data_IF_640476361291
#
_entry.id   IF_640476361291
#
_cell.length_a   1.000
_cell.length_b   1.000
_cell.length_c   1.000
_cell.angle_alpha   90.00
_cell.angle_beta   90.00
_cell.angle_gamma   90.00
#
_symmetry.space_group_name_H-M   'P 1'
#
loop_
_entity.id
_entity.type
_entity.pdbx_description
1 polymer ?
#
# COMPACT_ATOMS: atom_id res chain seq x y z
N UNK A 1 -25.17 -6.25 12.86
CA UNK A 1 -25.52 -6.90 11.16
C UNK A 1 -26.64 -5.39 11.25
N UNK A 2 -27.61 -5.50 11.74
CA UNK A 2 -28.75 -4.57 11.49
C UNK A 2 -28.79 -2.99 11.42
N UNK A 3 -27.88 -2.88 12.27
CA UNK A 3 -27.11 -1.37 11.80
C UNK A 3 -26.31 -1.40 10.07
N UNK A 4 -26.08 -2.36 9.98
CA UNK A 4 -24.84 -2.38 9.02
C UNK A 4 -25.71 -2.80 7.45
N UNK A 5 -27.04 -3.46 7.64
CA UNK A 5 -27.83 -3.73 6.79
C UNK A 5 -28.97 -2.57 6.22
N UNK A 6 -29.24 -2.10 7.21
CA UNK A 6 -29.83 -0.44 7.32
C UNK A 6 -28.96 0.22 6.70
N UNK A 7 -28.04 0.48 7.29
CA UNK A 7 -27.11 1.62 6.70
C UNK A 7 -26.53 1.51 5.30
N UNK A 8 -26.70 -0.33 4.73
CA UNK A 8 -26.87 -0.39 3.07
C UNK A 8 -27.68 0.17 2.80
N UNK A 9 -29.15 -0.48 2.81
CA UNK A 9 -30.21 -0.01 2.33
C UNK A 9 -30.72 1.47 2.01
N UNK A 10 -30.27 2.19 2.73
CA UNK A 10 -30.52 3.83 3.10
C UNK A 10 -29.43 4.73 1.96
N UNK A 11 -28.09 3.51 1.67
CA UNK A 11 -27.14 4.14 1.26
C UNK A 11 -26.27 5.56 2.22
N UNK A 12 -26.02 4.78 3.69
CA UNK A 12 -25.25 5.77 4.56
C UNK A 12 -23.96 5.35 4.58
N UNK A 13 -22.68 6.13 4.27
CA UNK A 13 -21.98 5.81 4.79
C UNK A 13 -21.58 6.13 6.19
N UNK A 14 -20.87 4.88 7.09
CA UNK A 14 -21.04 4.87 8.63
C UNK A 14 -20.05 4.05 8.82
N UNK A 15 -19.37 4.02 10.01
CA UNK A 15 -18.52 3.25 10.67
C UNK A 15 -18.96 2.32 11.62
N UNK A 16 -18.87 1.29 12.08
CA UNK A 16 -19.69 0.74 13.02
C UNK A 16 -18.67 -0.39 13.81
N UNK A 17 -18.09 0.12 15.01
CA UNK A 17 -17.30 -0.93 15.77
C UNK A 17 -17.89 -1.74 16.50
N UNK A 18 -17.35 -3.18 16.26
CA UNK A 18 -18.01 -4.38 16.61
C UNK A 18 -17.28 -4.34 18.30
N UNK A 19 -17.35 -4.96 18.90
CA UNK A 19 -16.50 -5.26 20.33
C UNK A 19 -17.25 -6.83 20.56
N UNK A 20 -16.41 -7.27 20.09
CA UNK A 20 -15.95 -8.84 20.15
C UNK A 20 -14.82 -9.61 19.58
N UNK A 21 -14.87 -10.75 18.93
CA UNK A 21 -13.91 -11.56 18.04
C UNK A 21 -14.67 -11.45 16.47
N UNK A 22 -13.96 -11.09 15.71
CA UNK A 22 -14.41 -10.86 14.24
C UNK A 22 -14.60 -12.50 13.57
N UNK A 23 -13.76 -13.52 14.43
CA UNK A 23 -14.87 -15.14 13.69
C UNK A 23 -16.17 -15.31 14.09
N UNK A 24 -16.87 -14.65 15.37
CA UNK A 24 -18.12 -14.67 15.69
C UNK A 24 -18.98 -14.09 15.34
N UNK A 25 -18.32 -12.85 14.41
CA UNK A 25 -18.96 -11.77 13.65
C UNK A 25 -19.22 -12.43 12.42
N UNK A 26 -18.35 -13.04 11.91
CA UNK A 26 -18.26 -13.48 10.68
C UNK A 26 -19.13 -14.81 10.39
N UNK A 27 -18.89 -15.96 11.00
CA UNK A 27 -20.10 -16.72 11.52
C UNK A 27 -21.76 -16.62 11.45
N UNK A 28 -21.77 -15.87 12.40
CA UNK A 28 -22.92 -15.13 12.39
C UNK A 28 -23.14 -14.32 11.53
N UNK A 29 -22.71 -13.51 10.56
CA UNK A 29 -22.75 -13.41 9.05
C UNK A 29 -23.66 -14.35 8.31
N UNK A 30 -22.59 -15.18 8.13
CA UNK A 30 -22.64 -16.69 7.68
C UNK A 30 -24.56 -17.36 7.83
N UNK A 31 -24.75 -17.52 9.22
CA UNK A 31 -25.51 -17.82 10.00
C UNK A 31 -27.22 -17.49 9.31
N UNK A 32 -26.70 -15.35 8.95
CA UNK A 32 -27.93 -14.94 8.90
C UNK A 32 -28.34 -14.86 7.54
N UNK A 33 -27.39 -15.34 6.84
CA UNK A 33 -27.25 -15.64 5.16
C UNK A 33 -27.20 -13.52 4.36
N UNK A 34 -26.10 -13.31 5.42
CA UNK A 34 -26.23 -11.79 5.18
C UNK A 34 -25.03 -11.24 4.04
N UNK A 35 -25.56 -11.09 2.78
CA UNK A 35 -24.46 -10.67 1.59
C UNK A 35 -23.83 -9.46 2.11
N UNK A 36 -22.87 -9.79 2.28
CA UNK A 36 -21.33 -9.20 2.16
C UNK A 36 -20.17 -8.79 0.53
N UNK A 37 -20.21 -7.87 0.49
CA UNK A 37 -19.75 -6.91 -0.90
C UNK A 37 -18.45 -7.33 -0.92
N UNK A 38 -17.87 -7.05 0.06
CA UNK A 38 -16.24 -6.78 0.38
C UNK A 38 -15.79 -7.05 2.04
N UNK A 39 -14.63 -7.86 2.05
CA UNK A 39 -14.42 -8.62 3.12
C UNK A 39 -12.65 -8.47 3.23
N UNK A 40 -11.83 -8.60 4.59
CA UNK A 40 -10.36 -8.00 4.59
C UNK A 40 -10.20 -8.56 6.14
N UNK A 41 -9.31 -8.87 6.41
CA UNK A 41 -8.64 -9.25 7.96
C UNK A 41 -7.51 -7.88 7.83
N UNK A 42 -7.41 -7.02 9.19
CA UNK A 42 -6.16 -6.05 9.40
C UNK A 42 -5.61 -6.60 10.47
N UNK A 43 -6.03 -8.07 11.99
CA UNK A 43 -5.35 -8.55 12.88
C UNK A 43 -3.76 -8.25 12.80
N UNK A 44 -3.03 -8.73 13.60
CA UNK A 44 -1.94 -8.50 14.00
C UNK A 44 -1.55 -9.95 13.79
N UNK A 45 -1.47 -10.72 12.71
CA UNK A 45 -0.99 -11.71 12.37
C UNK A 45 0.81 -12.06 12.49
N UNK A 46 1.36 -10.90 11.95
CA UNK A 46 2.70 -10.91 12.08
C UNK A 46 3.27 -11.52 13.44
N UNK A 47 2.70 -11.64 14.13
CA UNK A 47 3.15 -11.84 15.54
C UNK A 47 1.67 -12.79 16.67
N UNK A 48 1.15 -13.73 15.63
CA UNK A 48 0.29 -14.17 16.29
C UNK A 48 -0.71 -14.83 17.86
N UNK A 49 0.81 -15.44 17.76
CA UNK A 49 1.13 -16.18 19.73
C UNK A 49 1.62 -14.94 20.91
N UNK A 50 1.88 -13.56 20.24
CA UNK A 50 2.25 -12.05 21.07
C UNK A 50 1.07 -11.54 21.06
N UNK A 51 -0.12 -11.89 21.27
CA UNK A 51 -1.32 -10.92 21.50
C UNK A 51 -1.76 -10.46 20.33
N UNK A 52 -1.00 -10.59 19.22
CA UNK A 52 -1.42 -10.33 17.43
C UNK A 52 -2.74 -10.78 17.16
N UNK A 53 -2.97 -12.01 17.32
CA UNK A 53 -4.73 -12.58 17.51
C UNK A 53 -5.04 -13.37 18.56
N UNK A 54 -6.18 -13.20 19.03
CA UNK A 54 -7.11 -13.73 19.90
C UNK A 54 -8.06 -15.11 19.81
N UNK A 55 -8.42 -15.85 19.73
CA UNK A 55 -8.61 -17.27 19.68
C UNK A 55 -10.54 -16.35 20.25
N UNK A 56 -10.99 -17.73 19.01
CA UNK A 56 -12.51 -17.18 19.42
C UNK A 56 -13.19 -18.36 20.51
N UNK A 57 -14.16 -17.23 21.19
CA UNK A 57 -15.06 -18.43 22.16
C UNK A 57 -14.22 -17.92 23.70
N UNK A 58 -13.29 -17.01 24.16
CA UNK A 58 -12.66 -16.92 25.01
C UNK A 58 -12.62 -15.29 25.03
N UNK A 59 -12.85 -15.04 26.50
CA UNK A 59 -12.74 -13.43 26.45
C UNK A 59 -11.26 -13.22 26.22
N UNK A 60 -11.36 -11.56 26.31
CA UNK A 60 -9.54 -11.33 26.61
C UNK A 60 -9.12 -11.71 27.48
N UNK A 61 -9.31 -11.34 28.94
CA UNK A 61 -8.82 -11.89 29.84
C UNK A 61 -8.20 -12.67 30.35
N UNK A 62 -8.97 -14.14 29.50
CA UNK A 62 -9.30 -15.64 29.74
C UNK A 62 -7.87 -15.73 28.99
N UNK A 63 -7.73 -14.99 27.28
CA UNK A 63 -6.82 -15.27 26.59
C UNK A 63 -5.81 -14.68 26.84
N UNK A 64 -5.33 -13.61 27.58
CA UNK A 64 -3.87 -13.27 27.98
C UNK A 64 -3.60 -14.06 28.98
N UNK A 65 -4.44 -14.09 30.37
CA UNK A 65 -3.74 -15.11 31.16
C UNK A 65 -3.74 -16.50 30.23
N UNK A 66 -4.40 -17.26 29.37
CA UNK A 66 -3.82 -18.62 28.61
C UNK A 66 -2.31 -18.32 27.84
N UNK A 67 -2.35 -17.03 27.25
CA UNK A 67 -0.94 -16.42 26.79
C UNK A 67 -0.09 -16.41 27.27
N UNK A 68 0.05 -16.47 28.89
CA UNK A 68 1.49 -16.55 29.77
C UNK A 68 1.13 -17.64 30.68
N UNK A 69 0.47 -18.06 30.90
CA UNK A 69 0.11 -19.28 31.89
C UNK A 69 0.67 -20.72 30.63
N UNK A 70 -0.26 -21.09 29.80
CA UNK A 70 0.00 -22.02 28.85
C UNK A 70 0.22 -21.58 27.45
N UNK A 71 1.14 -21.46 26.46
CA UNK A 71 1.40 -20.50 25.62
C UNK A 71 1.25 -21.50 24.48
N UNK A 72 1.72 -22.80 24.51
CA UNK A 72 1.40 -24.21 23.65
C UNK A 72 -0.53 -24.44 23.44
N UNK A 73 -0.81 -24.10 24.23
CA UNK A 73 -2.67 -24.09 24.25
C UNK A 73 -3.05 -22.72 23.63
N UNK A 74 -2.81 -21.81 23.83
CA UNK A 74 -3.15 -20.49 23.26
C UNK A 74 -2.67 -20.65 21.76
N UNK A 75 -1.60 -20.97 21.34
CA UNK A 75 -1.24 -21.41 20.08
C UNK A 75 -1.88 -22.56 19.00
N UNK A 76 -2.42 -23.42 20.17
CA UNK A 76 -3.36 -23.91 19.56
C UNK A 76 -4.59 -23.61 19.15
N UNK A 77 -5.18 -23.04 20.30
CA UNK A 77 -6.47 -22.23 19.99
C UNK A 77 -6.52 -20.58 19.26
N UNK A 78 -5.56 -20.40 18.97
CA UNK A 78 -5.19 -19.52 17.67
C UNK A 78 -5.45 -20.02 16.54
N UNK A 79 -4.47 -20.97 16.43
CA UNK A 79 -4.73 -22.16 15.22
C UNK A 79 -6.16 -22.63 14.62
N UNK A 80 -6.44 -22.78 15.95
CA UNK A 80 -8.04 -23.43 15.50
C UNK A 80 -9.21 -22.00 14.92
N UNK A 81 -8.92 -21.24 15.58
CA UNK A 81 -9.40 -19.82 15.42
C UNK A 81 -8.84 -19.29 13.93
N UNK A 82 -7.96 -19.22 13.43
CA UNK A 82 -7.73 -19.25 12.25
C UNK A 82 -8.33 -20.45 11.04
N UNK A 83 -8.79 -21.48 11.23
CA UNK A 83 -9.62 -22.38 9.99
C UNK A 83 -10.92 -21.91 10.33
N UNK A 84 -11.05 -21.90 11.86
CA UNK A 84 -12.71 -21.49 11.80
C UNK A 84 -12.96 -19.74 10.98
N UNK A 85 -12.00 -18.77 10.76
CA UNK A 85 -12.01 -17.53 10.45
C UNK A 85 -11.91 -18.01 8.81
N UNK A 86 -11.36 -18.85 8.49
CA UNK A 86 -11.02 -18.66 6.83
C UNK A 86 -12.13 -19.74 6.00
N UNK A 87 -12.89 -20.57 7.12
CA UNK A 87 -13.93 -21.19 7.04
C UNK A 87 -15.12 -20.43 6.80
N UNK A 88 -15.31 -19.28 7.03
CA UNK A 88 -16.36 -18.40 7.48
C UNK A 88 -16.26 -17.56 6.31
N UNK A 89 -15.21 -17.20 5.48
CA UNK A 89 -14.70 -16.60 4.36
C UNK A 89 -14.52 -17.32 3.28
N UNK A 90 -14.18 -19.08 3.12
CA UNK A 90 -14.53 -19.29 2.15
C UNK A 90 -16.15 -19.23 2.11
N UNK A 91 -17.21 -19.77 2.64
CA UNK A 91 -18.36 -19.53 2.72
C UNK A 91 -18.98 -18.09 1.64
N UNK A 92 -18.59 -17.28 2.88
CA UNK A 92 -18.99 -16.00 2.31
C UNK A 92 -18.45 -15.06 0.69
N UNK A 93 -17.29 -16.04 0.53
CA UNK A 93 -16.84 -15.80 -1.65
C UNK A 93 -17.51 -16.52 -1.94
N UNK A 94 -17.52 -17.93 -1.55
CA UNK A 94 -18.69 -19.04 -2.46
C UNK A 94 -19.98 -18.12 -2.74
N UNK A 95 -20.49 -16.90 -2.04
CA UNK A 95 -21.72 -16.37 -1.96
C UNK A 95 -21.51 -15.28 -2.64
N UNK A 96 -20.02 -14.58 -3.53
CA UNK A 96 -19.65 -13.76 -3.92
C UNK A 96 -19.19 -12.74 -3.03
N UNK A 97 -19.13 -12.59 -2.27
CA UNK A 97 -17.99 -11.81 -1.18
C UNK A 97 -16.62 -11.67 -1.88
N UNK A 98 -15.97 -10.60 -1.96
CA UNK A 98 -14.78 -10.24 -2.57
C UNK A 98 -13.82 -9.91 -1.55
N UNK A 99 -13.11 -11.15 -0.89
CA UNK A 99 -12.15 -11.16 -0.04
C UNK A 99 -10.67 -10.79 -0.34
N UNK A 100 -9.82 -10.02 -0.01
CA UNK A 100 -8.65 -10.38 0.14
C UNK A 100 -7.46 -9.71 1.19
N UNK A 101 -6.43 -10.14 1.41
CA UNK A 101 -5.31 -10.22 2.30
C UNK A 101 -4.87 -8.71 2.28
N UNK A 102 -5.06 -8.09 3.50
CA UNK A 102 -5.04 -6.61 3.67
C UNK A 102 -2.75 -6.60 3.91
N UNK A 103 -2.19 -7.63 4.22
CA UNK A 103 -0.85 -7.92 4.14
C UNK A 103 -0.38 -7.65 5.51
N UNK A 104 -1.10 -8.33 6.36
CA UNK A 104 -1.29 -9.15 7.72
C UNK A 104 -0.67 -10.04 8.37
N UNK A 105 -0.38 -10.94 7.07
CA UNK A 105 0.19 -12.36 7.32
C UNK A 105 -0.95 -13.52 7.40
N UNK A 106 -1.84 -13.15 7.20
CA UNK A 106 -3.53 -13.61 7.31
C UNK A 106 -3.13 -15.05 6.37
N UNK A 107 -3.26 -14.99 5.35
CA UNK A 107 -3.13 -15.97 4.54
C UNK A 107 -1.71 -16.79 4.98
N UNK A 108 -0.91 -16.40 5.00
CA UNK A 108 0.08 -17.33 5.55
C UNK A 108 0.08 -17.84 6.78
N UNK A 109 -0.25 -17.07 8.06
CA UNK A 109 -0.33 -18.15 9.47
C UNK A 109 -1.94 -18.68 9.23
N UNK A 110 -2.88 -18.73 8.42
CA UNK A 110 -3.95 -19.53 8.74
C UNK A 110 -3.21 -20.53 6.99
N UNK A 111 -1.74 -20.41 6.47
CA UNK A 111 -1.66 -21.78 5.42
C UNK A 111 -1.01 -22.41 6.45
N UNK A 112 -0.16 -22.11 7.56
CA UNK A 112 0.40 -22.58 8.75
C UNK A 112 -0.38 -23.37 9.58
N UNK A 113 -1.26 -22.64 9.44
CA UNK A 113 -2.55 -23.32 10.70
C UNK A 113 -3.26 -24.57 10.29
N UNK A 114 -3.09 -25.08 8.50
CA UNK A 114 -3.73 -25.47 8.18
C UNK A 114 -5.04 -25.43 7.56
N UNK A 115 -5.64 -24.13 7.65
CA UNK A 115 -6.94 -23.86 7.07
C UNK A 115 -6.54 -23.93 5.81
N UNK A 116 -8.01 -24.27 5.01
CA UNK A 116 -8.29 -24.50 4.01
C UNK A 116 -8.26 -23.08 2.47
N UNK A 117 -6.80 -22.59 2.51
CA UNK A 117 -6.58 -20.99 1.87
C UNK A 117 -5.85 -21.22 0.68
N UNK A 118 -5.45 -22.73 0.43
CA UNK A 118 -4.76 -23.09 -0.71
C UNK A 118 -5.56 -22.79 -2.21
N UNK A 119 -5.48 -22.78 -3.50
CA UNK A 119 -5.72 -23.10 -4.49
C UNK A 119 -5.13 -24.81 -5.20
N UNK A 120 -5.93 -25.44 -6.14
CA UNK A 120 -5.30 -26.64 -6.61
C UNK A 120 -4.00 -26.31 -7.14
N UNK A 121 -3.20 -25.77 -7.09
CA UNK A 121 -1.86 -25.18 -7.86
C UNK A 121 -1.13 -24.82 -6.69
N UNK A 122 -1.59 -25.08 -5.55
CA UNK A 122 -0.74 -24.57 -4.28
C UNK A 122 -0.66 -23.49 -4.41
N UNK A 123 -1.30 -22.69 -4.72
CA UNK A 123 -1.19 -20.68 -4.62
C UNK A 123 -1.96 -20.81 -3.50
N UNK A 124 -2.22 -19.23 -3.11
CA UNK A 124 -3.68 -18.57 -2.12
C UNK A 124 -4.52 -18.69 -2.90
N UNK A 125 -5.93 -19.39 -2.35
CA UNK A 125 -7.03 -18.79 -2.68
C UNK A 125 -7.60 -16.92 -2.69
N UNK A 126 -7.10 -16.39 -2.14
CA UNK A 126 -7.15 -14.78 -2.10
C UNK A 126 -6.23 -14.68 -2.78
N UNK A 127 -6.54 -13.28 -3.39
CA UNK A 127 -5.18 -12.42 -3.52
C UNK A 127 -4.94 -11.42 -2.01
N UNK A 128 -3.83 -11.03 -2.19
CA UNK A 128 -3.54 -9.84 -1.25
C UNK A 128 -3.96 -8.60 -1.79
N UNK A 129 -4.23 -7.64 -1.05
CA UNK A 129 -4.49 -5.91 -1.35
C UNK A 129 -3.55 -5.46 -2.91
N UNK A 130 -2.03 -5.89 -2.04
CA UNK A 130 -1.84 -5.88 -3.44
C UNK A 130 -1.16 -6.24 -4.53
N UNK A 131 -1.06 -7.70 -4.46
CA UNK A 131 -1.34 -8.46 -5.81
C UNK A 131 -2.58 -8.05 -6.77
N UNK A 132 -3.67 -7.66 -5.70
CA UNK A 132 -4.71 -7.42 -7.29
C UNK A 132 -5.39 -6.06 -7.43
N UNK A 133 -4.87 -5.01 -6.27
CA UNK A 133 -4.86 -3.61 -5.88
C UNK A 133 -4.03 -2.90 -6.15
N UNK A 134 -3.13 -2.59 -5.21
CA UNK A 134 -2.19 -1.71 -4.96
C UNK A 134 -0.98 -1.87 -6.15
N UNK A 135 -0.54 -3.06 -6.37
CA UNK A 135 0.44 -2.94 -7.36
C UNK A 135 -0.23 -2.37 -8.92
N UNK A 136 -1.33 -3.59 -9.17
CA UNK A 136 -1.86 -2.89 -10.92
C UNK A 136 -2.49 -1.24 -10.75
N UNK A 137 -3.09 -1.20 -9.46
CA UNK A 137 -3.66 0.66 -10.03
C UNK A 137 -2.65 1.16 -9.44
N UNK A 138 -2.30 1.19 -8.39
CA UNK A 138 -0.60 2.10 -8.04
C UNK A 138 0.51 1.90 -8.53
N UNK A 139 1.49 1.07 -7.83
CA UNK A 139 2.68 1.19 -7.80
C UNK A 139 3.12 0.61 -9.00
N UNK A 140 2.33 0.40 -9.88
CA UNK A 140 2.75 0.14 -11.57
C UNK A 140 2.58 1.16 -12.10
N UNK A 141 1.79 2.15 -11.82
CA UNK A 141 1.74 3.18 -12.29
C UNK A 141 2.65 4.64 -11.48
N UNK A 142 3.44 3.94 -10.59
CA UNK A 142 3.95 4.92 -9.60
C UNK A 142 3.58 5.73 -8.70
N UNK A 143 1.86 5.41 -8.46
CA UNK A 143 1.39 5.81 -7.29
C UNK A 143 1.60 5.38 -5.95
N UNK A 144 1.76 6.13 -5.12
CA UNK A 144 2.15 6.07 -3.71
C UNK A 144 2.13 6.80 -3.03
N UNK A 145 2.60 6.43 -1.22
CA UNK A 145 2.44 7.68 -0.71
C UNK A 145 3.55 8.81 -0.64
N UNK A 146 2.90 9.69 -1.01
CA UNK A 146 3.15 10.93 -0.95
C UNK A 146 3.00 11.99 0.48
N UNK A 147 3.79 12.35 1.05
CA UNK A 147 3.46 13.18 2.54
C UNK A 147 4.57 14.04 2.60
N UNK A 148 4.07 15.27 3.34
CA UNK A 148 4.59 16.36 4.28
C UNK A 148 4.75 16.62 5.31
N UNK A 149 5.33 17.47 5.94
CA UNK A 149 5.68 17.99 7.07
C UNK A 149 5.94 19.30 7.03
N UNK A 150 5.56 20.33 7.55
CA UNK A 150 5.15 22.05 7.50
C UNK A 150 6.15 22.09 9.18
N UNK A 151 6.95 22.73 8.79
CA UNK A 151 7.96 22.60 9.66
C UNK A 151 7.85 24.14 10.72
N UNK A 152 6.75 24.80 10.45
CA UNK A 152 6.40 25.71 11.09
C UNK A 152 5.22 25.14 12.12
N UNK A 153 4.76 24.20 11.86
CA UNK A 153 3.65 24.12 12.65
C UNK A 153 2.56 24.42 12.63
N UNK A 154 2.52 25.66 11.63
CA UNK A 154 1.28 26.51 11.69
C UNK A 154 0.28 25.62 11.08
N UNK A 155 -1.01 25.82 10.52
CA UNK A 155 -2.62 25.23 10.56
C UNK A 155 -2.58 26.09 9.27
N UNK A 156 -2.22 27.29 8.51
CA UNK A 156 -2.28 28.29 7.29
C UNK A 156 -1.40 27.68 6.62
N UNK A 157 -0.14 26.89 7.15
CA UNK A 157 0.89 26.35 6.38
C UNK A 157 0.30 25.12 5.78
N UNK A 158 -0.07 24.37 6.58
CA UNK A 158 -0.89 22.69 6.07
C UNK A 158 -1.92 23.58 5.05
N UNK A 159 -2.67 24.20 5.42
CA UNK A 159 -3.98 24.26 4.67
C UNK A 159 -3.68 24.93 3.31
N UNK A 160 -2.67 25.82 3.00
CA UNK A 160 -1.86 25.95 2.00
C UNK A 160 -1.42 24.95 1.19
N UNK A 161 -0.81 24.58 1.66
CA UNK A 161 -0.31 22.99 1.36
C UNK A 161 -1.00 21.97 0.30
N UNK A 162 -2.83 21.92 1.25
CA UNK A 162 -3.26 21.23 0.85
C UNK A 162 -3.83 21.79 -0.45
N UNK A 163 -4.36 23.49 -0.78
CA UNK A 163 -4.24 23.69 -1.56
C UNK A 163 -3.90 23.78 -2.71
N UNK A 164 -2.48 24.31 -2.65
CA UNK A 164 -1.45 23.58 -3.48
C UNK A 164 -1.27 22.30 -3.97
N UNK A 165 -1.66 20.99 -3.58
CA UNK A 165 -1.46 19.79 -3.94
C UNK A 165 -3.32 19.53 -5.02
N UNK A 166 -4.13 19.96 -3.88
CA UNK A 166 -5.27 20.05 -4.73
C UNK A 166 -5.41 20.72 -6.26
N UNK A 167 -4.91 22.12 -6.68
CA UNK A 167 -4.59 22.90 -7.57
C UNK A 167 -4.02 21.76 -8.87
N UNK A 168 -2.62 21.40 -8.06
CA UNK A 168 -1.93 20.38 -9.13
C UNK A 168 -2.48 19.33 -9.33
N UNK A 169 -3.55 18.54 -8.46
CA UNK A 169 -4.19 17.35 -9.02
C UNK A 169 -5.36 17.62 -10.01
N UNK A 170 -5.54 18.89 -9.85
CA UNK A 170 -7.05 19.09 -10.39
C UNK A 170 -6.52 19.31 -12.06
N UNK A 171 -5.33 19.78 -12.23
CA UNK A 171 -4.59 20.79 -13.61
C UNK A 171 -4.27 19.04 -14.22
N UNK A 172 -3.59 18.50 -13.24
CA UNK A 172 -3.17 16.50 -14.41
C UNK A 172 -4.54 16.04 -14.43
N UNK A 173 -5.47 16.39 -13.87
CA UNK A 173 -6.83 15.64 -13.95
C UNK A 173 -7.20 16.13 -15.46
N UNK A 174 -7.24 17.38 -15.72
CA UNK A 174 -7.43 17.72 -16.86
C UNK A 174 -6.78 17.56 -18.08
N UNK A 175 -5.31 17.29 -17.83
CA UNK A 175 -4.08 16.84 -18.67
C UNK A 175 -4.70 15.02 -19.32
N UNK A 176 -4.45 14.56 -17.83
CA UNK A 176 -4.33 13.42 -18.48
C UNK A 176 -5.65 12.08 -19.01
N UNK A 177 -5.10 11.12 -20.14
CA UNK A 177 -6.00 10.41 -21.22
C UNK A 177 -6.10 9.23 -20.23
N UNK A 178 -5.22 8.64 -19.72
CA UNK A 178 -5.11 7.47 -19.29
C UNK A 178 -6.42 7.12 -18.18
N UNK A 179 -7.52 6.44 -18.12
CA UNK A 179 -8.60 6.07 -17.54
C UNK A 179 -8.15 5.35 -15.94
N UNK A 180 -7.31 4.91 -15.96
CA UNK A 180 -6.92 4.24 -14.47
C UNK A 180 -6.10 5.33 -13.91
N UNK A 181 -4.92 6.52 -14.41
CA UNK A 181 -4.19 7.70 -13.44
C UNK A 181 -5.26 8.96 -13.29
N UNK A 182 -6.26 8.98 -14.31
CA UNK A 182 -7.37 9.62 -14.13
C UNK A 182 -8.40 9.26 -12.62
N UNK A 183 -8.22 8.33 -12.31
CA UNK A 183 -9.22 7.62 -11.50
C UNK A 183 -7.98 7.65 -10.16
N UNK A 184 -7.19 7.39 -10.36
CA UNK A 184 -6.10 7.37 -9.21
C UNK A 184 -6.30 8.80 -8.76
N UNK A 185 -5.84 9.84 -9.74
CA UNK A 185 -5.99 11.11 -9.41
C UNK A 185 -7.35 12.26 -8.62
N UNK A 186 -8.18 11.37 -9.37
CA UNK A 186 -9.63 11.50 -8.80
C UNK A 186 -9.71 11.32 -7.36
N UNK A 187 -9.26 10.30 -7.31
CA UNK A 187 -9.93 9.18 -5.63
C UNK A 187 -8.71 10.32 -4.97
N UNK A 188 -7.38 10.83 -4.98
CA UNK A 188 -6.92 11.40 -4.03
C UNK A 188 -7.05 12.79 -3.62
N UNK A 189 -7.64 13.69 -5.18
CA UNK A 189 -8.55 14.95 -5.15
C UNK A 189 -9.77 14.96 -4.56
N UNK A 190 -10.14 14.30 -4.50
CA UNK A 190 -11.68 13.96 -3.34
C UNK A 190 -10.82 13.98 -2.01
N UNK A 191 -10.21 13.04 -1.64
CA UNK A 191 -9.12 12.96 -0.77
C UNK A 191 -8.71 14.51 0.40
N UNK A 192 -7.64 14.92 -0.87
CA UNK A 192 -7.05 16.49 -0.07
C UNK A 192 -8.54 17.49 -0.15
N UNK A 193 -9.50 17.47 -0.57
CA UNK A 193 -10.52 18.31 -0.42
C UNK A 193 -11.19 17.69 1.18
N UNK A 194 -11.44 17.11 1.47
CA UNK A 194 -11.97 16.12 2.57
C UNK A 194 -11.11 16.21 3.64
N UNK A 195 -10.05 16.38 3.25
CA UNK A 195 -9.02 15.69 4.74
C UNK A 195 -8.85 16.58 5.79
N UNK A 196 -9.15 17.86 5.38
CA UNK A 196 -8.92 18.92 6.63
C UNK A 196 -10.40 18.82 7.30
N UNK A 197 -11.20 18.20 7.21
CA UNK A 197 -12.51 18.38 7.70
C UNK A 197 -12.76 16.90 8.61
N UNK A 198 -11.79 16.16 8.71
CA UNK A 198 -11.40 15.02 9.57
C UNK A 198 -11.18 15.24 10.56
N UNK A 199 -10.21 15.90 10.57
CA UNK A 199 -9.82 16.55 11.91
C UNK A 199 -8.71 15.67 12.22
N UNK A 200 -7.99 14.77 11.20
CA UNK A 200 -6.68 13.66 11.60
C UNK A 200 -5.26 13.99 11.93
N UNK A 201 -5.13 15.38 12.02
CA UNK A 201 -3.83 15.61 12.49
C UNK A 201 -3.54 15.59 13.69
N UNK A 202 -2.49 14.96 14.04
CA UNK A 202 -2.14 14.92 15.47
C UNK A 202 -0.11 15.18 15.39
N UNK A 203 -0.38 16.18 16.38
CA UNK A 203 1.39 16.26 16.45
C UNK A 203 1.90 17.24 15.16
N UNK A 204 2.95 16.67 14.83
CA UNK A 204 3.32 17.96 13.91
C UNK A 204 1.85 17.85 12.92
N UNK A 205 2.27 19.51 12.13
CA UNK A 205 1.34 19.61 10.48
C UNK A 205 1.81 18.83 9.62
N UNK A 206 0.94 17.35 8.91
CA UNK A 206 1.32 16.92 8.02
C UNK A 206 0.57 16.62 7.64
N UNK A 207 0.59 16.16 5.96
CA UNK A 207 -0.34 15.57 5.32
C UNK A 207 0.11 14.57 4.33
N UNK A 208 -0.91 12.81 4.07
CA UNK A 208 -0.53 13.00 2.93
C UNK A 208 -1.73 12.20 1.87
N UNK A 209 -1.35 11.64 0.78
CA UNK A 209 -1.89 11.64 -0.36
C UNK A 209 -1.29 10.23 -1.13
N UNK A 210 -1.85 10.02 -2.42
CA UNK A 210 -0.77 9.02 -3.01
C UNK A 210 -0.83 10.15 -4.73
N UNK A 211 0.76 9.92 -5.02
CA UNK A 211 0.92 10.72 -6.61
C UNK A 211 1.23 9.82 -6.91
N UNK A 212 1.72 10.17 -8.38
CA UNK A 212 2.96 9.80 -9.59
C UNK A 212 4.12 10.83 -9.39
N UNK A 213 5.20 9.86 -10.21
CA UNK A 213 6.32 11.01 -10.46
C UNK A 213 5.95 12.51 -10.64
N UNK A 214 5.09 12.53 -11.79
CA UNK A 214 4.61 13.94 -11.89
C UNK A 214 3.94 14.81 -10.80
N UNK A 215 2.66 13.99 -10.26
CA UNK A 215 2.18 14.26 -9.32
C UNK A 215 2.81 14.72 -7.79
N UNK A 216 4.30 13.85 -7.46
CA UNK A 216 5.30 14.37 -6.47
C UNK A 216 6.16 15.75 -7.09
N UNK A 217 6.65 15.81 -8.45
CA UNK A 217 7.43 16.57 -8.64
C UNK A 217 6.84 17.79 -8.98
N UNK A 218 5.70 18.04 -9.03
CA UNK A 218 4.66 18.86 -9.49
C UNK A 218 4.66 19.99 -8.19
N UNK A 219 3.79 19.07 -7.53
CA UNK A 219 3.79 19.16 -5.80
C UNK A 219 4.58 20.16 -5.11
N UNK A 220 5.95 19.40 -4.95
CA UNK A 220 6.52 19.57 -4.29
C UNK A 220 7.68 20.59 -5.05
N UNK A 221 7.69 21.25 -6.53
CA UNK A 221 7.82 22.20 -7.01
C UNK A 221 6.65 23.60 -6.78
N UNK A 222 6.04 23.52 -6.64
CA UNK A 222 4.76 24.48 -6.14
C UNK A 222 4.93 25.17 -4.87
N UNK A 223 4.96 23.73 -4.06
CA UNK A 223 5.55 23.91 -2.63
C UNK A 223 6.52 24.85 -2.16
N UNK A 224 8.07 24.90 -2.96
CA UNK A 224 9.02 25.34 -2.98
C UNK A 224 9.25 26.30 -3.32
N UNK A 225 8.25 26.49 -4.75
CA UNK A 225 8.00 28.10 -5.27
C UNK A 225 7.14 28.59 -4.18
N UNK A 226 5.96 28.13 -3.08
CA UNK A 226 5.35 29.06 -2.27
C UNK A 226 5.95 29.41 -1.11
N UNK A 227 7.35 28.82 -0.59
CA UNK A 227 8.34 28.82 0.82
C UNK A 227 9.12 30.25 -0.07
N UNK A 228 9.26 30.13 -1.30
CA UNK A 228 10.15 31.37 -1.88
C UNK A 228 9.57 32.41 -1.88
N UNK A 229 8.00 32.54 -1.93
CA UNK A 229 7.32 33.91 -2.27
C UNK A 229 6.66 33.60 -1.04
N UNK A 230 6.84 33.11 0.09
CA UNK A 230 6.36 33.72 1.59
C UNK A 230 5.10 33.24 1.74
N UNK A 231 4.25 32.45 1.31
CA UNK A 231 3.11 31.84 1.21
C UNK A 231 2.75 30.73 2.44
N UNK A 232 3.99 30.13 2.09
CA UNK A 232 4.26 28.83 3.08
C UNK A 232 5.60 29.60 4.05
N UNK A 233 5.48 29.52 5.82
CA UNK A 233 6.30 30.35 6.09
C UNK A 233 7.52 30.06 6.66
N UNK A 234 7.60 28.91 6.51
CA UNK A 234 8.87 27.69 6.66
C UNK A 234 9.13 26.39 5.48
N UNK A 235 10.23 26.05 5.31
CA UNK A 235 11.12 25.08 5.00
C UNK A 235 9.51 23.60 5.46
N UNK A 236 9.49 22.69 4.22
CA UNK A 236 8.70 21.54 4.50
C UNK A 236 9.59 20.62 3.83
N UNK A 237 9.01 19.29 5.19
CA UNK A 237 9.95 17.86 4.86
C UNK A 237 9.27 17.42 3.94
N UNK A 238 9.55 16.92 3.01
CA UNK A 238 9.08 15.79 1.86
C UNK A 238 9.36 14.32 2.23
N UNK A 239 8.89 13.50 2.21
CA UNK A 239 8.51 12.11 2.83
C UNK A 239 7.53 11.18 1.72
N UNK A 240 7.72 10.08 2.75
CA UNK A 240 6.62 8.84 2.29
C UNK A 240 6.93 7.58 3.35
N UNK A 241 5.96 6.68 3.14
CA UNK A 241 6.21 5.16 3.51
C UNK A 241 6.96 4.63 3.12
N UNK A 242 7.61 3.54 3.85
CA UNK A 242 8.12 2.73 2.76
C UNK A 242 7.55 1.75 1.89
N UNK A 243 5.89 1.76 2.08
CA UNK A 243 4.99 0.77 1.57
C UNK A 243 4.34 2.34 0.06
N UNK A 244 6.29 1.54 -0.79
CA UNK A 244 5.98 2.76 -2.26
C UNK A 244 6.43 1.54 -3.38
N UNK A 245 5.98 2.01 -4.22
CA UNK A 245 6.45 1.75 -5.83
C UNK A 245 8.05 1.12 -5.81
N UNK A 246 8.86 1.63 -5.18
CA UNK A 246 10.41 1.50 -5.54
C UNK A 246 11.15 1.23 -4.07
N UNK A 247 10.13 1.41 -2.94
CA UNK A 247 11.41 1.52 -1.41
C UNK A 247 11.26 0.24 -1.11
N UNK A 248 10.29 -1.22 -1.84
CA UNK A 248 10.18 -2.02 -0.76
C UNK A 248 10.34 -3.21 -1.86
N UNK A 249 11.05 -4.22 -1.28
CA UNK A 249 10.85 -5.59 -2.01
C UNK A 249 10.20 -6.24 -0.68
N UNK A 250 9.22 -6.99 -0.59
CA UNK A 250 8.61 -8.09 -0.02
C UNK A 250 7.74 -8.65 -0.81
N UNK A 251 8.26 -9.88 -0.81
CA UNK A 251 7.58 -11.21 -1.58
C UNK A 251 6.06 -11.24 -1.52
N UNK A 252 5.19 -11.13 -0.08
CA UNK A 252 4.12 -11.38 0.69
C UNK A 252 3.43 -10.05 0.64
N UNK A 253 3.63 -8.67 0.60
CA UNK A 253 2.96 -7.57 0.04
C UNK A 253 3.62 -6.74 -0.95
N UNK A 254 4.56 -5.72 -0.98
CA UNK A 254 4.69 -4.60 -1.94
C UNK A 254 5.20 -5.39 -3.12
N UNK A 255 6.13 -6.27 -3.20
CA UNK A 255 6.30 -7.24 -4.76
C UNK A 255 5.81 -8.42 -4.92
N UNK A 256 4.53 -8.51 -4.01
CA UNK A 256 3.44 -10.06 -4.53
C UNK A 256 3.30 -10.12 -5.75
N UNK A 257 3.27 -9.15 -6.55
CA UNK A 257 2.44 -8.94 -8.02
C UNK A 257 3.74 -9.59 -9.06
N UNK A 258 4.98 -8.97 -8.63
CA UNK A 258 5.80 -10.23 -9.37
C UNK A 258 6.08 -10.96 -9.69
N UNK A 259 6.09 -11.64 -11.13
CA UNK A 259 5.46 -12.83 -11.47
C UNK A 259 6.64 -13.41 -12.30
N UNK A 260 8.22 -12.24 -12.37
CA UNK A 260 8.97 -13.04 -13.50
C UNK A 260 10.40 -14.16 -12.06
N UNK A 261 10.00 -14.06 -10.68
CA UNK A 261 10.58 -15.06 -9.93
C UNK A 261 11.56 -13.76 -9.42
N UNK A 262 11.65 -12.92 -9.47
CA UNK A 262 12.30 -12.01 -8.64
C UNK A 262 12.13 -10.90 -7.89
N UNK A 263 10.73 -11.98 -7.24
CA UNK A 263 9.75 -11.26 -6.07
C UNK A 263 10.54 -11.25 -4.67
N UNK A 264 11.80 -12.26 -4.99
CA UNK A 264 12.18 -12.96 -3.77
C UNK A 264 14.22 -11.99 -3.42
N UNK A 265 14.19 -11.40 -4.56
CA UNK A 265 15.48 -10.15 -4.22
C UNK A 265 15.31 -9.37 -3.69
N UNK A 266 16.23 -8.54 -3.11
CA UNK A 266 16.03 -6.98 -2.34
C UNK A 266 16.85 -6.17 -3.69
N UNK A 267 17.47 -6.41 -4.69
CA UNK A 267 17.91 -5.23 -5.29
C UNK A 267 17.11 -3.71 -5.72
N UNK A 268 15.98 -3.66 -5.85
CA UNK A 268 15.19 -2.60 -5.75
C UNK A 268 15.10 -1.76 -4.95
N UNK A 269 15.21 -2.25 -3.57
CA UNK A 269 14.91 -1.26 -2.29
C UNK A 269 16.52 -0.56 -1.91
N UNK A 270 17.40 -2.02 -2.02
CA UNK A 270 18.77 -1.38 -1.84
C UNK A 270 19.36 0.04 -3.02
N UNK A 271 19.06 -0.29 -4.45
CA UNK A 271 19.18 0.57 -5.35
C UNK A 271 18.46 2.07 -5.06
N UNK A 272 17.22 1.53 -4.25
CA UNK A 272 16.86 3.13 -4.21
C UNK A 272 16.91 3.76 -3.35
N UNK A 273 17.56 3.18 -2.10
CA UNK A 273 18.26 3.85 -1.02
C UNK A 273 19.24 4.34 -1.69
N UNK A 274 20.17 3.68 -2.12
CA UNK A 274 21.58 4.60 -2.73
C UNK A 274 21.18 5.67 -3.61
N UNK A 275 20.60 5.45 -4.42
CA UNK A 275 20.50 6.68 -5.34
C UNK A 275 19.61 7.63 -5.19
N UNK A 276 18.75 7.85 -3.89
CA UNK A 276 18.16 8.72 -3.60
C UNK A 276 19.38 9.31 -2.51
N UNK A 277 19.87 8.80 -1.65
CA UNK A 277 21.38 9.66 -1.33
C UNK A 277 22.11 10.51 -2.20
N UNK A 278 22.10 9.78 -2.92
CA UNK A 278 23.36 10.78 -4.51
C UNK A 278 22.46 11.61 -5.38
N UNK A 279 21.26 11.65 -5.01
CA UNK A 279 20.08 12.77 -5.58
C UNK A 279 19.63 13.57 -5.39
N UNK A 280 20.14 13.73 -3.80
CA UNK A 280 20.03 14.99 -2.93
C UNK A 280 18.72 14.96 -1.92
N UNK A 281 18.03 13.61 -1.82
CA UNK A 281 17.71 13.04 0.19
C UNK A 281 17.94 13.99 0.88
N UNK A 282 17.43 14.60 2.01
CA UNK A 282 18.12 15.66 3.07
C UNK A 282 19.21 13.99 4.29
N UNK A 283 18.04 12.56 4.23
CA UNK A 283 18.30 11.58 5.17
C UNK A 283 17.48 10.54 4.11
N UNK A 284 18.09 9.28 4.21
CA UNK A 284 17.44 7.93 3.64
C UNK A 284 17.45 7.01 4.65
N UNK A 285 16.98 6.31 4.46
CA UNK A 285 16.69 4.86 5.51
C UNK A 285 16.74 3.48 4.64
N UNK A 286 17.40 2.49 5.27
CA UNK A 286 17.43 1.15 5.03
C UNK A 286 16.73 0.26 6.28
N UNK A 287 15.45 -0.11 6.08
CA UNK A 287 15.44 -1.13 7.14
C UNK A 287 15.14 -2.87 6.99
N UNK A 288 15.24 -3.59 7.88
CA UNK A 288 14.86 -4.86 7.74
C UNK A 288 13.42 -5.04 8.68
N UNK A 289 12.52 -5.75 7.70
CA UNK A 289 11.37 -6.40 8.40
C UNK A 289 10.23 -5.29 8.51
N UNK A 290 10.12 -4.38 8.11
CA UNK A 290 8.88 -3.32 8.21
C UNK A 290 7.55 -3.68 7.13
N UNK A 291 6.30 -4.13 8.24
CA UNK A 291 5.44 -4.68 7.49
C UNK A 291 5.42 -5.88 7.83
N UNK A 292 5.54 -7.16 7.22
CA UNK A 292 5.34 -8.46 6.95
C UNK A 292 6.51 -8.95 8.24
N UNK A 293 7.31 -8.34 8.81
CA UNK A 293 8.15 -9.18 9.76
C UNK A 293 9.58 -9.31 9.33
N UNK A 294 10.71 -9.20 10.25
CA UNK A 294 12.30 -9.63 10.20
C UNK A 294 12.51 -10.59 9.55
N UNK A 295 13.08 -10.13 8.25
CA UNK A 295 13.77 -11.62 7.46
C UNK A 295 13.07 -11.37 5.76
N UNK A 296 11.95 -11.11 6.18
CA UNK A 296 10.80 -11.45 4.95
C UNK A 296 10.75 -10.24 4.25
N UNK A 297 11.39 -8.75 4.46
CA UNK A 297 11.51 -7.49 3.43
C UNK A 297 12.64 -6.84 3.87
N UNK A 298 12.60 -6.12 2.81
CA UNK A 298 14.06 -4.98 2.78
C UNK A 298 13.02 -3.82 2.11
N UNK A 299 13.28 -2.61 3.07
CA UNK A 299 12.30 -1.62 3.00
C UNK A 299 12.87 -0.27 3.32
N UNK A 300 13.28 1.11 2.89
CA UNK A 300 13.79 1.96 2.54
C UNK A 300 13.14 3.64 2.22
N UNK A 301 13.54 4.20 2.87
CA UNK A 301 12.58 5.74 2.29
C UNK A 301 13.97 6.54 2.78
N UNK A 302 12.76 7.55 2.08
CA UNK A 302 13.55 9.18 2.94
C UNK A 302 13.24 10.18 3.47
N UNK A 303 14.04 11.13 3.38
CA UNK A 303 13.27 12.46 3.74
C UNK A 303 14.31 13.74 2.83
N UNK A 304 13.12 14.75 2.48
CA UNK A 304 13.54 15.54 1.84
C UNK A 304 12.87 17.09 1.93
N UNK A 305 13.81 17.63 2.56
CA UNK A 305 13.65 18.87 3.11
C UNK A 305 13.83 20.06 1.87
N UNK A 306 12.87 20.68 2.08
CA UNK A 306 12.54 22.35 0.41
C UNK A 306 12.34 23.94 1.66
N UNK A 307 13.29 24.13 0.69
CA UNK A 307 13.78 25.59 1.28
C UNK A 307 13.66 26.63 1.19
N UNK A 308 12.88 26.50 -0.57
CA UNK A 308 12.57 27.89 -1.13
C UNK A 308 13.42 27.91 -2.10
N UNK A 309 14.73 27.11 -2.35
CA UNK A 309 15.91 27.72 -2.68
C UNK A 309 15.87 26.56 -3.87
N UNK A 310 16.69 27.36 -5.10
CA UNK A 310 17.07 26.94 -6.41
C UNK A 310 17.98 25.40 -5.74
N UNK A 311 18.78 25.12 -4.93
CA UNK A 311 19.45 23.95 -4.96
C UNK A 311 18.16 22.71 -4.01
N UNK A 312 16.91 23.12 -3.35
CA UNK A 312 16.38 22.63 -3.24
C UNK A 312 15.31 21.58 -4.66
N UNK A 313 14.74 22.93 -5.51
CA UNK A 313 14.41 23.10 -6.57
C UNK A 313 14.65 21.56 -7.48
N UNK A 314 16.42 21.65 -7.45
CA UNK A 314 17.28 20.97 -8.16
C UNK A 314 17.58 19.00 -7.60
N UNK A 315 17.33 19.32 -6.68
CA UNK A 315 17.39 17.96 -5.59
C UNK A 315 16.17 17.47 -5.60
N UNK A 316 15.08 18.34 -5.52
CA UNK A 316 13.33 17.53 -5.40
C UNK A 316 13.34 16.95 -6.85
N UNK A 317 13.10 17.67 -7.89
CA UNK A 317 13.58 16.99 -9.29
C UNK A 317 14.53 15.74 -9.67
N UNK A 318 15.66 15.65 -9.08
CA UNK A 318 16.34 14.84 -9.42
C UNK A 318 15.96 13.40 -8.46
N UNK A 319 15.74 13.44 -7.22
CA UNK A 319 15.61 12.93 -6.46
C UNK A 319 13.95 12.33 -6.01
N UNK A 320 12.88 13.10 -6.62
CA UNK A 320 11.29 12.18 -6.58
C UNK A 320 11.34 11.49 -8.16
N UNK A 321 12.28 11.58 -8.98
CA UNK A 321 12.08 11.26 -10.26
C UNK A 321 12.69 9.99 -10.55
N UNK A 322 13.67 9.62 -9.90
CA UNK A 322 14.41 8.51 -9.15
C UNK A 322 13.23 7.39 -8.51
N UNK A 323 13.16 7.72 -7.06
CA UNK A 323 12.35 6.98 -6.31
C UNK A 323 11.15 6.84 -6.35
N UNK A 324 10.67 6.64 -8.20
CA UNK A 324 9.60 6.60 -8.61
C UNK A 324 9.40 5.82 -9.49
N UNK A 325 10.72 6.50 -10.68
CA UNK A 325 10.96 5.38 -11.99
C UNK A 325 11.76 4.13 -11.61
N UNK A 326 12.47 4.19 -10.73
CA UNK A 326 13.30 3.18 -10.24
C UNK A 326 12.15 2.00 -10.45
N UNK A 327 11.11 1.72 -9.50
CA UNK A 327 10.56 0.73 -8.72
C UNK A 327 9.32 0.44 -10.16
N UNK A 328 9.04 1.93 -10.98
CA UNK A 328 8.13 1.11 -12.07
C UNK A 328 9.29 0.49 -13.01
N UNK A 329 10.30 1.35 -13.45
CA UNK A 329 11.20 0.52 -14.36
C UNK A 329 11.78 -1.23 -14.13
N UNK A 330 11.64 -1.46 -12.86
CA UNK A 330 11.45 -2.64 -12.15
C UNK A 330 10.40 -3.02 -12.28
N UNK A 331 9.22 -3.02 -11.93
CA UNK A 331 7.91 -3.48 -12.44
C UNK A 331 7.72 -3.67 -13.77
N UNK A 332 8.02 -2.77 -14.95
CA UNK A 332 8.33 -2.83 -16.11
C UNK A 332 8.71 -4.02 -16.46
N UNK A 333 9.88 -3.96 -16.01
CA UNK A 333 10.93 -5.63 -16.32
C UNK A 333 10.62 -6.36 -15.72
N UNK A 334 10.14 -6.70 -14.91
CA UNK A 334 9.09 -8.10 -13.89
C UNK A 334 7.73 -8.69 -15.15
N UNK A 335 7.24 -7.55 -16.12
CA UNK A 335 6.24 -7.76 -16.81
C UNK A 335 5.05 -7.48 -16.39
N UNK A 336 4.92 -6.06 -15.67
CA UNK A 336 3.70 -5.94 -15.55
C UNK A 336 3.47 -4.49 -16.19
N UNK A 337 1.77 -5.03 -16.81
CA UNK A 337 1.61 -4.38 -18.04
C UNK A 337 1.17 -2.68 -17.63
N UNK A 338 0.87 -2.26 -16.83
CA UNK A 338 0.80 -1.16 -16.31
C UNK A 338 2.13 -0.36 -16.11
N UNK A 339 2.80 -0.86 -15.30
CA UNK A 339 4.68 -0.52 -15.44
C UNK A 339 5.16 -0.33 -16.62
N UNK A 340 4.26 -1.19 -17.54
CA UNK A 340 5.61 -1.27 -18.95
C UNK A 340 4.72 0.04 -19.84
N UNK A 341 3.46 -0.08 -19.47
CA UNK A 341 2.92 1.56 -19.91
C UNK A 341 3.96 3.03 -19.65
N UNK A 342 3.58 2.78 -18.15
CA UNK A 342 3.83 4.24 -17.61
C UNK A 342 5.80 4.12 -17.91
N UNK A 343 6.16 3.16 -17.83
CA UNK A 343 7.95 3.93 -17.99
C UNK A 343 7.73 4.02 -19.53
N UNK A 344 7.76 3.67 -20.61
CA UNK A 344 7.25 4.30 -21.97
C UNK A 344 7.01 5.65 -21.96
N UNK A 345 5.87 5.82 -21.10
CA UNK A 345 5.77 7.05 -20.89
C UNK A 345 6.75 8.04 -20.59
N UNK A 346 7.02 7.59 -19.38
CA UNK A 346 8.09 8.28 -18.80
C UNK A 346 9.38 8.59 -20.04
N UNK A 347 9.66 7.67 -20.26
CA UNK A 347 10.60 7.80 -21.01
C UNK A 347 10.39 8.93 -22.58
N UNK A 348 8.96 9.15 -22.86
CA UNK A 348 8.47 9.98 -23.16
C UNK A 348 9.05 11.30 -23.20
N UNK A 349 8.37 11.81 -21.54
CA UNK A 349 8.99 13.17 -20.88
C UNK A 349 9.72 13.25 -20.75
N UNK A 350 10.62 12.64 -20.53
CA UNK A 350 12.28 12.47 -19.91
C UNK A 350 13.44 11.76 -21.08
N UNK A 351 13.96 12.76 -21.66
CA UNK A 351 15.05 12.03 -23.01
C UNK A 351 16.16 11.68 -22.35
N UNK A 352 16.28 11.79 -20.99
CA UNK A 352 17.58 11.58 -20.48
C UNK A 352 17.13 10.08 -19.46
N UNK A 353 16.14 9.52 -19.51
CA UNK A 353 15.34 8.30 -18.93
C UNK A 353 15.76 7.15 -20.14
N UNK A 354 16.17 6.19 -20.04
CA UNK A 354 16.26 5.36 -20.83
C UNK A 354 16.11 3.86 -20.26
N UNK A 355 15.90 2.89 -20.43
CA UNK A 355 15.28 2.09 -19.38
C UNK A 355 15.03 0.60 -20.23
N UNK A 356 15.79 -0.72 -20.00
CA UNK A 356 15.30 -1.86 -20.87
C UNK A 356 14.03 -2.16 -21.01
N UNK A 357 13.07 -2.31 -21.28
CA UNK A 357 11.76 -2.69 -21.43
C UNK A 357 11.98 -4.27 -22.26
N UNK A 358 11.08 -4.98 -21.34
CA UNK A 358 11.09 -6.27 -21.47
C UNK A 358 10.32 -6.99 -22.75
N UNK A 359 10.41 -7.62 -24.10
CA UNK A 359 9.86 -8.30 -25.15
C UNK A 359 9.25 -9.69 -24.26
N UNK A 360 7.69 -9.52 -24.56
CA UNK A 360 6.99 -10.82 -24.17
C UNK A 360 7.12 -11.77 -24.71
N UNK A 361 7.15 -12.94 -24.51
CA UNK A 361 7.12 -14.05 -25.15
C UNK A 361 5.54 -14.61 -25.28
N UNK A 362 5.19 -15.20 -26.00
CA UNK A 362 4.03 -15.88 -26.26
C UNK A 362 3.85 -17.07 -25.44
N UNK A 363 2.88 -17.61 -24.48
CA UNK A 363 2.86 -18.90 -23.43
C UNK A 363 2.96 -19.78 -24.24
N UNK A 364 2.10 -20.03 -25.95
CA UNK A 364 2.56 -21.36 -26.41
C UNK A 364 3.28 -21.27 -26.57
N UNK A 365 4.56 -20.48 -27.12
CA UNK A 365 6.03 -20.83 -27.50
C UNK A 365 6.41 -21.64 -26.36
N UNK A 366 6.20 -21.34 -25.56
CA UNK A 366 6.73 -21.67 -24.24
C UNK A 366 6.36 -23.47 -23.90
N UNK A 367 4.78 -23.76 -23.75
CA UNK A 367 4.10 -24.91 -23.77
C UNK A 367 5.06 -25.61 -25.19
N UNK A 368 4.96 -25.22 -26.09
CA UNK A 368 5.55 -26.05 -27.17
C UNK A 368 7.01 -26.29 -26.94
N UNK A 369 7.90 -25.95 -26.37
CA UNK A 369 9.18 -26.17 -26.20
C UNK A 369 9.27 -27.03 -24.78
N UNK A 370 8.08 -26.58 -24.18
CA UNK A 370 8.56 -27.41 -22.60
C UNK A 370 7.86 -28.99 -22.57
N UNK A 371 7.07 -29.39 -23.11
CA UNK A 371 6.24 -30.37 -23.32
C UNK A 371 4.98 -30.52 -22.53
N UNK A 372 3.35 -30.95 -22.64
CA UNK A 372 2.39 -31.28 -21.57
C UNK A 372 3.73 -32.28 -20.71
N UNK A 373 4.25 -31.95 -19.47
CA UNK A 373 4.52 -33.24 -18.46
C UNK A 373 3.37 -33.77 -17.69
#
# INVERSE_FOLDING_TARGET
IDKMISASDNKIGTSIGYVGNIVDLWERIVEREVFVHLGSDQTSLHNPFQGGYFPAGLSFDESQSLMHENPEDFKEQVQNTLRRHVQAINHLTSQGMFFWDYGNAFLLESGRAGADIFNENGGYRYPSYVEDIMGPLCFDRGFGPFRWVCSSGLDSDLLETDKIAEHVLSEMLEEEKDVNVRQQIQDNLKWIREADAHSLVVGSKARILYADEQGRSRIAAEMNRAIADGRITAPVILGRDHHDVSGTDSPYRETANIRDGSKWTADMSVQNFVGDAIRGATWVSLHNGGGVGWGEVSNGGFGLLIDGTNDSERRLKSMLHWDVTNGVARRAWARNDGAIASIKRAMDINSQLTVTVPELVDDAILDDLIGDE
#
